data_IF_462449804387
#
_entry.id   IF_462449804387
#
_cell.length_a   1.000
_cell.length_b   1.000
_cell.length_c   1.000
_cell.angle_alpha   90.00
_cell.angle_beta   90.00
_cell.angle_gamma   90.00
#
_symmetry.space_group_name_H-M   'P 1'
#
loop_
_entity.id
_entity.type
_entity.pdbx_description
1 polymer ?
#
# COMPACT_ATOMS: atom_id res chain seq x y z
N UNK A 1 28.81 27.98 21.13
CA UNK A 1 29.97 28.51 19.71
C UNK A 1 29.95 26.67 19.40
N UNK A 2 30.15 26.66 17.95
CA UNK A 2 30.89 25.17 17.38
C UNK A 2 32.33 25.32 17.44
N UNK A 3 33.25 24.99 18.27
CA UNK A 3 34.31 25.01 17.46
C UNK A 3 35.02 24.54 16.53
N UNK A 4 34.08 24.15 15.86
CA UNK A 4 34.78 23.21 14.12
C UNK A 4 33.99 24.11 13.18
N UNK A 5 32.92 24.63 13.29
CA UNK A 5 32.73 25.76 12.42
C UNK A 5 33.55 26.74 11.90
N UNK A 6 33.87 26.88 10.39
CA UNK A 6 34.27 27.98 9.80
C UNK A 6 34.05 29.08 9.72
N UNK A 7 34.91 30.52 9.88
CA UNK A 7 33.99 32.05 10.12
C UNK A 7 32.84 32.32 9.37
N UNK A 8 33.20 31.81 7.95
CA UNK A 8 32.19 32.51 6.72
C UNK A 8 31.65 31.53 6.39
N UNK A 9 30.75 30.36 7.05
CA UNK A 9 30.39 29.21 7.11
C UNK A 9 28.98 29.49 6.80
N UNK A 10 28.20 29.50 5.65
CA UNK A 10 27.07 29.40 5.74
C UNK A 10 25.73 28.33 6.24
N UNK A 11 25.16 28.59 7.23
CA UNK A 11 24.39 27.58 7.74
C UNK A 11 23.14 27.01 6.93
N UNK A 12 23.44 26.42 5.48
CA UNK A 12 22.68 26.28 4.61
C UNK A 12 21.67 24.92 4.64
N UNK A 13 22.27 23.96 5.99
CA UNK A 13 21.76 23.24 6.59
C UNK A 13 19.60 23.39 6.74
N UNK A 14 19.42 24.55 7.17
CA UNK A 14 17.89 25.08 7.56
C UNK A 14 17.25 25.28 6.43
N UNK A 15 18.05 25.99 5.29
CA UNK A 15 17.60 26.91 3.95
C UNK A 15 17.46 25.70 2.76
N UNK A 16 18.57 24.40 2.98
CA UNK A 16 18.47 23.36 2.10
C UNK A 16 17.11 23.11 1.15
N UNK A 17 16.85 22.84 -0.18
CA UNK A 17 15.67 22.30 -0.66
C UNK A 17 15.58 21.39 -0.83
N UNK A 18 14.62 20.74 0.26
CA UNK A 18 14.21 19.03 0.49
C UNK A 18 13.48 18.57 -1.13
N UNK A 19 14.29 18.03 -1.22
CA UNK A 19 14.26 17.40 -2.72
C UNK A 19 12.77 16.62 -2.50
N UNK A 20 11.55 16.22 -2.93
CA UNK A 20 10.56 15.39 -3.15
C UNK A 20 10.36 14.68 -4.45
N UNK A 21 10.29 13.16 -4.60
CA UNK A 21 10.66 12.90 -5.96
C UNK A 21 8.61 12.48 -6.30
N UNK A 22 7.32 12.97 -5.24
CA UNK A 22 6.51 12.76 -5.22
C UNK A 22 5.56 14.09 -4.63
N UNK A 23 4.66 15.07 -5.52
CA UNK A 23 4.06 15.92 -4.69
C UNK A 23 3.42 15.36 -3.34
N UNK A 24 3.42 16.65 -2.62
CA UNK A 24 3.08 16.09 -1.29
C UNK A 24 1.31 16.18 -1.05
N UNK A 25 0.71 16.22 -2.00
CA UNK A 25 -0.80 15.80 -2.18
C UNK A 25 -0.98 14.12 -2.37
N UNK A 26 -0.05 13.36 -3.30
CA UNK A 26 0.26 12.13 -3.07
C UNK A 26 0.72 11.58 -2.05
N UNK A 27 1.71 12.12 -1.07
CA UNK A 27 2.30 11.52 -0.08
C UNK A 27 1.52 11.56 1.34
N UNK A 28 0.08 11.66 1.29
CA UNK A 28 -1.02 12.13 2.38
C UNK A 28 -1.28 10.89 2.93
N UNK A 29 -0.84 9.80 2.63
CA UNK A 29 -1.54 8.57 3.53
C UNK A 29 -0.72 8.09 4.95
N UNK A 30 -1.25 8.36 6.13
CA UNK A 30 -0.90 8.14 6.90
C UNK A 30 -0.41 6.49 6.64
N UNK A 31 0.79 5.75 7.65
CA UNK A 31 1.40 4.26 7.71
C UNK A 31 -0.04 3.76 8.04
N UNK A 32 -1.37 4.32 8.99
CA UNK A 32 -2.74 3.66 9.15
C UNK A 32 -3.13 3.17 8.25
N UNK A 33 -3.55 4.17 7.44
CA UNK A 33 -4.30 4.51 6.11
C UNK A 33 -3.80 3.25 4.93
N UNK A 34 -2.70 3.42 4.51
CA UNK A 34 -1.84 2.45 3.66
C UNK A 34 -1.97 0.93 4.26
N UNK A 35 -1.91 0.67 5.36
CA UNK A 35 -2.44 -0.83 5.87
C UNK A 35 -4.11 -0.89 5.66
N UNK A 36 -4.88 -0.12 6.17
CA UNK A 36 -6.17 -0.75 6.27
C UNK A 36 -6.33 -0.78 4.36
N UNK A 37 -5.99 0.21 3.61
CA UNK A 37 -6.04 -0.18 2.29
C UNK A 37 -5.64 -1.36 1.68
N UNK A 38 -4.52 -1.80 1.79
CA UNK A 38 -3.92 -2.96 1.89
C UNK A 38 -5.28 -4.31 2.40
N UNK A 39 -5.48 -4.02 3.66
CA UNK A 39 -5.77 -5.41 4.42
C UNK A 39 -7.57 -5.33 3.46
N UNK A 40 -8.28 -4.46 2.76
CA UNK A 40 -9.27 -4.15 2.28
C UNK A 40 -9.07 -5.34 1.12
N UNK A 41 -7.90 -4.70 0.38
CA UNK A 41 -7.95 -5.12 -1.22
C UNK A 41 -7.52 -6.56 -0.73
N UNK A 42 -6.78 -7.26 0.43
CA UNK A 42 -6.35 -8.78 0.52
C UNK A 42 -8.08 -9.34 0.82
N UNK A 43 -9.11 -8.61 1.57
CA UNK A 43 -10.18 -9.10 1.91
C UNK A 43 -10.96 -9.48 1.30
N UNK A 44 -10.94 -7.96 -0.01
CA UNK A 44 -11.68 -8.30 -1.44
C UNK A 44 -11.13 -9.73 -2.53
N UNK A 45 -10.14 -9.64 -2.05
CA UNK A 45 -9.51 -10.68 -2.95
C UNK A 45 -9.99 -11.95 -2.30
N UNK A 46 -9.63 -12.08 -1.16
CA UNK A 46 -10.08 -13.31 -0.70
C UNK A 46 -11.87 -13.61 -0.95
N UNK A 47 -12.66 -12.33 -0.53
CA UNK A 47 -13.93 -12.74 -1.25
C UNK A 47 -14.35 -13.11 -2.79
N UNK A 48 -13.81 -12.60 -3.90
CA UNK A 48 -13.76 -12.81 -5.09
C UNK A 48 -13.33 -14.48 -5.48
N UNK A 49 -12.50 -15.24 -4.65
CA UNK A 49 -11.82 -16.29 -4.80
C UNK A 49 -12.60 -17.30 -4.03
N UNK A 50 -13.39 -16.85 -2.70
CA UNK A 50 -13.88 -17.48 -2.04
C UNK A 50 -15.93 -18.00 -2.67
N UNK A 51 -16.08 -17.01 -3.29
CA UNK A 51 -17.06 -16.64 -4.11
C UNK A 51 -16.63 -18.19 -5.72
N UNK A 52 -15.49 -17.61 -6.36
CA UNK A 52 -15.64 -18.68 -7.57
C UNK A 52 -14.90 -20.28 -6.50
N UNK A 53 -14.47 -20.28 -5.90
CA UNK A 53 -14.67 -21.94 -4.79
C UNK A 53 -15.74 -22.00 -5.10
N UNK A 54 -17.07 -21.76 -4.16
CA UNK A 54 -18.00 -22.48 -4.14
C UNK A 54 -18.67 -22.22 -5.51
N UNK A 55 -18.53 -21.59 -6.59
CA UNK A 55 -19.26 -21.70 -7.67
C UNK A 55 -18.68 -23.35 -8.48
N UNK A 56 -17.32 -22.95 -8.47
CA UNK A 56 -16.52 -24.38 -9.25
C UNK A 56 -17.24 -25.61 -8.88
N UNK A 57 -17.34 -25.34 -7.11
CA UNK A 57 -17.85 -26.86 -6.61
C UNK A 57 -19.33 -26.97 -6.49
N UNK A 58 -19.99 -26.19 -7.07
CA UNK A 58 -21.76 -26.59 -7.71
C UNK A 58 -21.56 -26.82 -8.49
N UNK A 59 -20.85 -26.36 -9.34
CA UNK A 59 -20.55 -26.80 -11.00
C UNK A 59 -20.24 -28.36 -10.88
N UNK A 60 -19.24 -28.71 -10.34
CA UNK A 60 -18.68 -29.81 -10.13
C UNK A 60 -19.62 -31.03 -9.40
N UNK A 61 -20.36 -30.98 -8.62
CA UNK A 61 -21.26 -31.58 -7.93
C UNK A 61 -22.64 -31.63 -8.93
N UNK A 62 -23.02 -30.82 -9.95
CA UNK A 62 -24.08 -30.49 -10.87
C UNK A 62 -23.82 -31.83 -11.85
N UNK A 63 -22.38 -31.84 -12.58
CA UNK A 63 -21.71 -32.78 -13.38
C UNK A 63 -21.57 -34.11 -12.62
N UNK A 64 -21.44 -34.24 -11.42
CA UNK A 64 -20.91 -35.61 -10.84
C UNK A 64 -23.33 -35.96 -10.79
N UNK A 65 -24.14 -35.01 -10.56
CA UNK A 65 -25.22 -35.77 -10.74
C UNK A 65 -25.82 -36.38 -12.30
N UNK A 66 -25.79 -35.28 -13.30
CA UNK A 66 -25.62 -35.66 -14.97
C UNK A 66 -25.60 -36.83 -15.24
N UNK A 67 -24.14 -36.87 -14.79
CA UNK A 67 -23.50 -38.55 -15.30
C UNK A 67 -23.81 -40.02 -14.15
N UNK A 68 -25.00 -39.46 -13.64
CA UNK A 68 -24.96 -41.10 -12.64
C UNK A 68 -26.77 -41.05 -13.64
#
# INVERSE_FOLDING_TARGET
MDPYAKPKERNVGADRPKIRHFPQATEARTRRERQAEREAVAAQRRAIKKAARRDLKQQLLEELEESK
#
